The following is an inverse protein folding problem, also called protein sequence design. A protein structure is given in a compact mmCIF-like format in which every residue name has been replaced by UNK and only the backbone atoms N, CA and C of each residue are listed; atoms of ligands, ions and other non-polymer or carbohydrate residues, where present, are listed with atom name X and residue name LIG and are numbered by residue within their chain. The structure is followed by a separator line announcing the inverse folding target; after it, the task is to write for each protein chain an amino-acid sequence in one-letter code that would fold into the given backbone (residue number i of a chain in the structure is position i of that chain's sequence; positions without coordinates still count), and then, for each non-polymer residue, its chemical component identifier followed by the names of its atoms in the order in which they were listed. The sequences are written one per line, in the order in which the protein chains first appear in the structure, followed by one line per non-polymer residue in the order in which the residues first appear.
data_IF_329839314936
#
_entry.id   IF_329839314936
#
_cell.length_a   1.000
_cell.length_b   1.000
_cell.length_c   1.000
_cell.angle_alpha   90.00
_cell.angle_beta   90.00
_cell.angle_gamma   90.00
#
_symmetry.space_group_name_H-M   'P 1'
#
loop_
_entity.id
_entity.type
_entity.pdbx_description
1 polymer ?
#
# COMPACT_ATOMS: atom_id res chain seq x y z
N UNK A 1 7.19 6.96 -27.59
CA UNK A 1 8.16 6.62 -26.43
C UNK A 1 7.01 7.07 -24.77
N UNK A 2 6.88 6.13 -24.48
CA UNK A 2 6.20 6.30 -22.94
C UNK A 2 7.04 6.56 -21.89
N UNK A 3 6.73 7.21 -20.82
CA UNK A 3 7.89 7.49 -19.66
C UNK A 3 8.30 5.87 -18.96
N UNK A 4 9.23 5.68 -18.61
CA UNK A 4 10.11 4.90 -18.38
C UNK A 4 9.22 3.26 -17.54
N UNK A 5 9.17 2.35 -17.98
CA UNK A 5 9.36 0.93 -17.17
C UNK A 5 10.29 0.63 -16.19
N UNK A 6 11.38 1.33 -16.80
CA UNK A 6 12.49 1.72 -15.91
C UNK A 6 11.97 2.20 -14.36
N UNK A 7 12.05 1.70 -13.50
CA UNK A 7 11.38 2.16 -11.85
C UNK A 7 10.27 1.99 -11.58
N UNK A 8 8.96 1.20 -11.71
CA UNK A 8 8.15 0.66 -11.31
C UNK A 8 8.74 0.10 -10.02
N UNK A 9 9.55 -0.32 -10.08
CA UNK A 9 10.04 -1.38 -8.51
C UNK A 9 10.41 -0.31 -7.79
N UNK A 10 11.14 0.82 -7.72
CA UNK A 10 11.16 1.93 -6.47
C UNK A 10 9.86 2.26 -6.43
N UNK A 11 8.52 2.48 -6.53
CA UNK A 11 7.31 2.37 -6.29
C UNK A 11 6.97 1.19 -5.40
N UNK A 12 7.67 0.00 -5.31
CA UNK A 12 7.40 -1.13 -4.24
C UNK A 12 8.00 -0.48 -2.95
N UNK A 13 7.18 -0.26 -1.52
CA UNK A 13 8.06 0.59 -0.69
C UNK A 13 6.95 -0.51 0.24
N UNK A 14 7.83 -0.67 1.71
CA UNK A 14 7.25 -0.90 2.71
C UNK A 14 6.46 -0.22 3.34
N UNK A 15 5.09 -0.06 3.68
CA UNK A 15 4.44 0.83 4.46
C UNK A 15 4.67 0.63 5.81
N UNK A 16 4.56 2.24 6.33
CA UNK A 16 4.93 3.02 7.37
C UNK A 16 4.32 4.03 7.79
N UNK A 17 4.35 4.86 8.76
CA UNK A 17 3.93 6.08 9.31
C UNK A 17 2.78 5.75 9.98
N UNK A 18 1.48 6.91 10.07
CA UNK A 18 0.10 7.07 10.45
C UNK A 18 -0.80 5.96 9.30
N UNK A 19 -1.91 6.12 9.63
CA UNK A 19 -2.94 5.66 8.36
C UNK A 19 -2.81 5.99 7.60
N UNK A 20 -2.65 7.39 7.36
CA UNK A 20 -2.75 8.18 5.75
C UNK A 20 -1.53 7.80 5.10
N UNK A 21 -0.25 7.89 5.74
CA UNK A 21 1.12 7.76 5.22
C UNK A 21 1.47 6.00 5.15
N UNK A 22 0.53 5.70 5.91
CA UNK A 22 0.97 3.83 5.70
C UNK A 22 0.23 3.37 4.03
N UNK A 23 -0.93 3.93 3.76
CA UNK A 23 -1.70 3.95 2.79
C UNK A 23 -0.87 4.83 1.35
N UNK A 24 -0.64 5.66 1.67
CA UNK A 24 0.29 6.35 0.46
C UNK A 24 1.41 5.60 0.02
N UNK A 25 1.90 4.56 0.85
CA UNK A 25 2.77 3.48 0.75
C UNK A 25 2.31 2.35 -0.13
N UNK A 26 1.37 2.18 0.82
CA UNK A 26 0.62 0.52 0.72
C UNK A 26 0.03 0.45 -0.67
N UNK A 27 -0.95 1.35 -1.15
CA UNK A 27 -1.57 1.05 -1.99
C UNK A 27 -0.95 1.16 -3.70
N UNK A 28 0.56 2.03 -4.04
CA UNK A 28 1.56 1.43 -5.34
C UNK A 28 1.80 0.32 -4.83
N UNK A 29 2.02 -0.41 -3.87
CA UNK A 29 2.36 -2.30 -3.98
C UNK A 29 1.32 -2.91 -4.92
N UNK A 30 0.41 -2.39 -4.42
CA UNK A 30 -0.95 -3.74 -5.08
C UNK A 30 -1.03 -2.79 -6.83
N UNK A 31 -1.04 -1.63 -7.23
CA UNK A 31 -1.25 -1.38 -8.61
C UNK A 31 -0.21 -1.65 -9.60
N UNK A 32 1.48 -1.41 -8.66
CA UNK A 32 2.55 -1.94 -9.41
C UNK A 32 2.65 -3.34 -9.82
N UNK A 33 2.60 -3.78 -9.05
CA UNK A 33 2.01 -5.81 -9.05
C UNK A 33 1.03 -6.43 -10.10
N UNK A 34 0.25 -5.01 -10.19
CA UNK A 34 -1.57 -5.99 -11.06
C UNK A 34 -0.96 -5.10 -12.58
N UNK A 35 -0.49 -4.03 -12.99
CA UNK A 35 0.03 -3.23 -13.65
C UNK A 35 1.35 -4.19 -14.61
N UNK A 36 2.39 -4.67 -13.60
CA UNK A 36 3.56 -5.60 -13.79
C UNK A 36 2.95 -7.20 -14.76
N UNK A 37 2.04 -7.59 -14.00
CA UNK A 37 0.91 -8.66 -14.33
C UNK A 37 0.71 -8.93 -14.85
N UNK A 38 -0.19 -7.79 -15.38
CA UNK A 38 -1.58 -7.46 -16.62
C UNK A 38 -1.02 -7.15 -17.96
N UNK A 39 0.96 -6.74 -17.94
CA UNK A 39 1.90 -6.42 -18.88
C UNK A 39 2.82 -7.27 -19.17
N UNK A 40 3.22 -8.58 -18.54
CA UNK A 40 3.56 -10.03 -18.40
C UNK A 40 5.22 -9.72 -18.16
N UNK A 41 5.48 -8.46 -17.14
CA UNK A 41 6.43 -7.71 -17.14
C UNK A 41 6.92 -7.87 -15.62
N UNK A 42 5.69 -8.67 -14.64
CA UNK A 42 6.09 -9.05 -13.36
C UNK A 42 7.49 -10.08 -13.04
N UNK A 43 8.21 -9.82 -12.63
CA UNK A 43 9.48 -10.82 -12.20
C UNK A 43 9.01 -11.30 -10.78
N UNK A 44 9.32 -12.98 -9.94
CA UNK A 44 9.25 -13.49 -9.00
C UNK A 44 9.52 -12.70 -7.68
N UNK A 45 11.00 -11.51 -8.23
CA UNK A 45 11.39 -10.67 -6.75
C UNK A 45 10.47 -9.88 -6.59
N UNK A 46 9.93 -9.16 -7.32
CA UNK A 46 8.93 -7.67 -7.38
C UNK A 46 7.60 -8.22 -6.69
N UNK A 47 7.11 -9.80 -7.23
CA UNK A 47 5.87 -10.59 -7.03
C UNK A 47 6.20 -10.71 -5.55
N UNK A 48 6.79 -11.46 -5.19
CA UNK A 48 7.24 -11.85 -3.89
C UNK A 48 7.55 -10.73 -3.00
N UNK A 49 8.26 -9.83 -3.17
CA UNK A 49 8.43 -8.13 -1.97
C UNK A 49 7.20 -7.82 -2.05
N UNK A 50 6.58 -7.75 -3.17
CA UNK A 50 5.07 -6.64 -3.05
C UNK A 50 4.10 -7.19 -2.09
N UNK A 51 4.42 -8.90 -2.46
CA UNK A 51 3.11 -9.55 -1.76
C UNK A 51 3.44 -9.43 0.24
N UNK A 52 5.06 -9.43 0.27
CA UNK A 52 5.44 -8.98 1.59
C UNK A 52 4.60 -8.04 1.90
N UNK A 53 4.63 -6.79 1.48
CA UNK A 53 5.13 -5.76 1.93
C UNK A 53 3.44 -5.52 1.81
N UNK A 54 2.10 -5.51 0.92
CA UNK A 54 0.98 -5.87 1.08
C UNK A 54 0.53 -6.54 2.19
N UNK A 55 0.95 -7.64 2.99
CA UNK A 55 0.95 -8.26 4.01
C UNK A 55 0.91 -7.43 5.17
N UNK A 56 2.16 -6.77 5.38
CA UNK A 56 2.72 -5.92 6.56
C UNK A 56 1.74 -4.71 6.11
N UNK A 57 1.19 -4.49 5.49
CA UNK A 57 0.95 -2.37 4.67
C UNK A 57 -0.79 -2.98 5.39
N UNK A 58 -1.35 -4.11 5.06
CA UNK A 58 -2.52 -4.29 5.17
C UNK A 58 -2.99 -4.78 7.19
N UNK A 59 -2.05 -5.10 7.43
CA UNK A 59 -1.76 -5.35 8.99
C UNK A 59 -1.92 -4.03 9.45
N UNK A 60 -1.01 -3.23 9.39
CA UNK A 60 -0.59 -1.94 9.46
C UNK A 60 -1.93 -1.32 9.65
N UNK A 61 -2.55 -1.36 8.51
CA UNK A 61 -4.19 -0.11 8.14
C UNK A 61 -5.39 -0.85 9.13
N UNK A 62 -5.21 -2.16 9.90
CA UNK A 62 -6.17 -2.56 10.48
C UNK A 62 -6.00 -1.98 11.86
N UNK A 63 -4.92 -1.45 12.34
CA UNK A 63 -4.29 -1.07 13.43
C UNK A 63 -5.09 0.73 13.71
N UNK A 64 -5.61 1.58 12.51
CA UNK A 64 -6.13 2.52 12.55
C UNK A 64 -7.13 2.37 12.45
N UNK A 65 -8.00 0.91 12.34
CA UNK A 65 -9.54 1.21 11.88
C UNK A 65 -10.44 1.17 13.73
N UNK A 66 -11.33 2.09 13.52
CA UNK A 66 -12.07 2.58 14.83
C UNK A 66 -13.42 1.44 14.57
N UNK A 67 -13.60 1.16 15.64
CA UNK A 67 -15.19 0.01 16.29
C UNK A 67 -16.36 -0.06 15.56
N UNK A 68 -16.28 1.25 14.88
CA UNK A 68 -17.65 1.64 14.09
C UNK A 68 -17.14 1.07 12.79
N UNK A 69 -15.79 0.53 12.29
CA UNK A 69 -15.32 0.04 11.11
C UNK A 69 -14.52 1.13 10.18
N UNK A 70 -15.10 2.58 10.50
CA UNK A 70 -14.05 3.45 10.30
C UNK A 70 -12.79 3.79 10.12
N UNK A 71 -11.89 4.40 9.26
CA UNK A 71 -10.29 4.27 9.81
C UNK A 71 -9.92 5.91 9.76
N UNK A 72 -9.29 6.52 10.25
CA UNK A 72 -8.26 7.57 10.88
C UNK A 72 -6.72 7.74 10.70
N UNK A 73 -6.21 8.64 10.63
CA UNK A 73 -4.46 8.74 10.75
C UNK A 73 -4.46 8.13 11.88
N UNK A 74 -5.07 8.15 12.69
CA UNK A 74 -4.55 7.99 14.16
C UNK A 74 -5.16 6.42 14.99
N UNK A 75 -6.05 6.06 14.45
CA UNK A 75 -7.24 5.20 14.64
C UNK A 75 -8.16 5.74 15.52
N UNK A 76 -8.31 4.37 17.04
CA UNK A 76 -9.03 5.30 18.40
C UNK A 76 -8.01 6.21 18.71
N UNK A 77 -7.31 6.69 18.52
CA UNK A 77 -6.77 8.07 18.91
C UNK A 77 -7.24 8.97 18.58
N UNK A 78 -7.93 9.10 17.59
CA UNK A 78 -8.75 10.10 16.67
C UNK A 78 -10.05 10.46 17.00
N UNK A 79 -10.99 11.34 17.25
CA UNK A 79 -12.12 11.11 18.02
C UNK A 79 -13.40 10.35 16.82
N UNK A 80 -12.77 10.31 15.91
CA UNK A 80 -13.70 9.85 14.62
C UNK A 80 -12.96 9.42 13.47
N UNK A 81 -13.94 8.90 12.58
CA UNK A 81 -12.96 8.39 11.27
C UNK A 81 -12.93 9.61 10.58
N UNK A 82 -12.25 9.39 9.47
CA UNK A 82 -11.63 10.20 7.95
C UNK A 82 -13.20 9.60 7.03
N UNK A 83 -13.32 10.89 6.54
CA UNK A 83 -14.29 10.86 5.30
C UNK A 83 -13.65 10.70 3.98
N UNK A 84 -11.92 10.78 3.95
CA UNK A 84 -11.00 11.32 2.50
C UNK A 84 -11.13 9.93 2.00
#
# INVERSE_FOLDING_TARGET
MGPTLSGLDKLVRLPTGCGEQNMVMFAPNIFVMQYLDTTNQLSSEIKDKSLEYMKIGYQRELTYKHKDGSYSAFGESDDSGSTW
#
